data_IF_274056714943
#
_entry.id   IF_274056714943
#
_cell.length_a   1.000
_cell.length_b   1.000
_cell.length_c   1.000
_cell.angle_alpha   90.00
_cell.angle_beta   90.00
_cell.angle_gamma   90.00
#
_symmetry.space_group_name_H-M   'P 1'
#
loop_
_entity.id
_entity.type
_entity.pdbx_description
1 polymer ?
#
# COMPACT_ATOMS: atom_id res chain seq x y z
N UNK A 1 10.04 2.86 -84.86
CA UNK A 1 10.66 1.89 -83.90
C UNK A 1 11.21 2.70 -82.70
N UNK A 2 10.67 2.72 -81.94
CA UNK A 2 11.36 3.48 -80.50
C UNK A 2 11.76 2.48 -79.57
N UNK A 3 13.51 3.24 -79.10
CA UNK A 3 14.15 2.10 -78.18
C UNK A 3 14.18 3.38 -77.17
N UNK A 4 13.56 2.35 -76.45
CA UNK A 4 13.11 2.66 -74.58
C UNK A 4 14.95 1.94 -74.48
N UNK A 5 15.45 3.41 -73.94
CA UNK A 5 16.60 3.32 -72.91
C UNK A 5 15.82 3.49 -71.59
N UNK A 6 15.72 2.25 -70.84
CA UNK A 6 16.11 2.22 -69.35
C UNK A 6 17.00 3.30 -68.75
N UNK A 7 16.80 4.53 -68.21
CA UNK A 7 16.98 5.85 -67.54
C UNK A 7 16.97 5.34 -65.94
N UNK A 8 17.41 4.14 -65.32
CA UNK A 8 16.86 4.29 -63.79
C UNK A 8 18.09 5.19 -63.12
N UNK A 9 17.24 6.09 -62.86
CA UNK A 9 18.15 7.27 -61.74
C UNK A 9 17.46 8.25 -60.90
N UNK A 10 17.78 7.79 -59.74
CA UNK A 10 16.34 8.79 -58.91
C UNK A 10 15.25 8.17 -58.60
N UNK A 11 15.26 8.15 -57.26
CA UNK A 11 14.86 8.85 -55.92
C UNK A 11 15.25 8.64 -54.68
N UNK A 12 16.48 8.88 -54.11
CA UNK A 12 16.85 8.79 -52.68
C UNK A 12 15.42 9.89 -51.64
N UNK A 13 14.46 9.24 -51.52
CA UNK A 13 13.63 9.97 -50.56
C UNK A 13 12.76 9.34 -49.81
N UNK A 14 13.35 9.06 -48.59
CA UNK A 14 12.51 9.24 -47.41
C UNK A 14 13.12 9.19 -45.89
N UNK A 15 13.83 10.26 -45.64
CA UNK A 15 14.35 10.95 -44.61
C UNK A 15 13.45 11.31 -44.05
N UNK A 16 12.55 10.67 -43.28
CA UNK A 16 11.59 11.41 -42.77
C UNK A 16 10.49 10.15 -41.74
N UNK A 17 11.56 9.23 -41.02
CA UNK A 17 10.31 8.50 -39.78
C UNK A 17 11.01 9.26 -38.79
N UNK A 18 10.39 10.08 -37.80
CA UNK A 18 9.20 10.40 -37.44
C UNK A 18 10.47 10.06 -36.23
N UNK A 19 11.12 10.63 -35.12
CA UNK A 19 11.34 10.69 -34.22
C UNK A 19 10.28 11.08 -33.61
N UNK A 20 9.47 10.34 -33.11
CA UNK A 20 8.53 9.37 -32.04
C UNK A 20 9.07 9.61 -30.63
N UNK A 21 9.57 10.96 -30.47
CA UNK A 21 9.63 11.39 -28.95
C UNK A 21 8.73 10.57 -28.37
N UNK A 22 9.36 9.36 -27.81
CA UNK A 22 8.79 8.63 -26.30
C UNK A 22 8.73 9.84 -25.64
N UNK A 23 7.87 10.80 -25.15
CA UNK A 23 7.60 11.03 -23.84
C UNK A 23 7.03 10.00 -23.12
N UNK A 24 8.32 9.18 -22.39
CA UNK A 24 7.85 8.71 -21.31
C UNK A 24 7.73 9.82 -20.25
N UNK A 25 6.80 10.40 -20.19
CA UNK A 25 5.74 10.60 -19.12
C UNK A 25 5.87 9.27 -18.19
N UNK A 26 7.16 9.33 -17.24
CA UNK A 26 7.07 8.33 -15.96
C UNK A 26 5.86 9.20 -15.78
N UNK A 27 4.46 9.38 -15.84
CA UNK A 27 3.11 9.21 -14.57
C UNK A 27 3.83 8.67 -13.66
N UNK A 28 4.95 8.90 -12.52
CA UNK A 28 4.85 8.56 -11.42
C UNK A 28 3.81 8.79 -10.45
N UNK A 29 2.53 8.01 -11.05
CA UNK A 29 1.28 7.59 -10.01
C UNK A 29 1.66 7.28 -9.12
N UNK A 30 2.02 8.33 -8.36
CA UNK A 30 2.16 8.17 -6.77
C UNK A 30 0.98 7.61 -6.29
N UNK A 31 0.65 6.48 -5.83
CA UNK A 31 -0.30 5.30 -5.06
C UNK A 31 -0.88 6.49 -4.19
N UNK A 32 -2.01 6.71 -3.65
CA UNK A 32 -2.31 7.28 -2.92
C UNK A 32 -2.42 6.25 -1.37
N UNK A 33 -1.63 6.59 -0.41
CA UNK A 33 -1.37 5.33 0.62
C UNK A 33 -2.40 5.72 1.19
N UNK A 34 -2.62 4.69 1.01
CA UNK A 34 -4.28 3.96 2.11
C UNK A 34 -3.57 4.30 3.45
N UNK A 35 -4.87 4.72 4.29
CA UNK A 35 -4.87 4.91 5.36
C UNK A 35 -4.50 3.17 6.59
N UNK A 36 -5.04 2.30 5.68
CA UNK A 36 -4.36 0.51 6.15
C UNK A 36 -2.80 0.88 6.28
N UNK A 37 -2.37 1.30 4.93
CA UNK A 37 -0.51 1.33 5.00
C UNK A 37 -0.13 2.51 5.93
N UNK A 38 -0.96 3.49 6.18
CA UNK A 38 -0.36 4.40 7.12
C UNK A 38 -0.74 3.77 8.72
N UNK A 39 -1.72 2.82 8.93
CA UNK A 39 -2.16 2.27 9.81
C UNK A 39 -0.55 1.21 10.33
N UNK A 40 -0.85 -0.02 9.13
CA UNK A 40 0.29 -0.74 9.23
C UNK A 40 1.94 -0.12 9.65
N UNK A 41 2.17 1.22 9.06
CA UNK A 41 3.44 1.65 9.37
C UNK A 41 3.48 2.12 10.79
N UNK A 42 2.27 2.71 11.73
CA UNK A 42 2.34 3.18 12.32
C UNK A 42 2.79 1.44 13.77
N UNK A 43 2.01 0.88 13.16
CA UNK A 43 2.51 -0.55 14.07
C UNK A 43 3.77 -0.96 13.75
N UNK A 44 4.19 -1.29 12.92
CA UNK A 44 5.64 -1.47 12.10
C UNK A 44 6.43 -0.23 13.42
N UNK A 45 6.31 0.99 13.63
CA UNK A 45 7.35 1.74 14.07
C UNK A 45 6.82 1.46 16.01
N UNK A 46 5.70 1.71 16.35
CA UNK A 46 5.44 0.83 18.03
C UNK A 46 5.60 0.00 18.21
N UNK A 47 5.60 -1.16 17.33
CA UNK A 47 5.65 -2.66 18.16
C UNK A 47 7.22 -2.48 17.97
N UNK A 48 8.33 -1.80 17.34
CA UNK A 48 9.54 -2.29 17.37
C UNK A 48 10.20 -1.68 18.95
N UNK A 49 9.36 -0.88 19.25
CA UNK A 49 10.18 0.04 20.51
C UNK A 49 9.84 -1.07 21.65
N UNK A 50 11.26 -0.92 22.48
CA UNK A 50 11.96 -2.04 23.56
C UNK A 50 11.44 -1.36 24.73
N UNK A 51 9.70 -1.45 24.66
CA UNK A 51 9.22 -0.45 25.98
C UNK A 51 8.58 -1.66 26.19
N UNK A 52 7.20 -1.71 27.16
CA UNK A 52 6.66 -3.05 28.16
C UNK A 52 5.19 -2.44 27.23
N UNK A 53 4.48 -3.55 26.91
CA UNK A 53 3.04 -4.05 26.24
C UNK A 53 2.12 -2.92 26.53
N UNK A 54 1.95 -2.40 27.91
CA UNK A 54 0.85 -1.62 28.13
C UNK A 54 1.44 -0.25 27.26
N UNK A 55 2.58 0.14 27.59
CA UNK A 55 2.86 1.56 26.75
C UNK A 55 3.03 1.40 25.56
N UNK A 56 2.87 0.30 24.26
CA UNK A 56 2.69 -0.12 23.17
C UNK A 56 1.63 0.10 22.86
N UNK A 57 0.64 -0.38 23.23
CA UNK A 57 -0.82 -0.19 23.18
C UNK A 57 -1.46 1.36 23.46
N UNK A 58 -0.51 2.17 24.41
CA UNK A 58 -0.76 3.53 24.57
C UNK A 58 -0.51 4.18 23.41
N UNK A 59 0.65 4.38 22.97
CA UNK A 59 1.10 4.46 21.65
C UNK A 59 0.18 4.58 20.62
N UNK A 60 -0.19 3.09 20.32
CA UNK A 60 -0.64 2.92 18.94
C UNK A 60 -2.09 3.58 19.37
N UNK A 61 -3.10 3.73 20.23
CA UNK A 61 -4.21 4.58 20.24
C UNK A 61 -4.09 6.29 20.06
N UNK A 62 -2.68 6.38 20.31
CA UNK A 62 -2.84 7.83 20.41
C UNK A 62 -2.00 8.22 18.91
N UNK A 63 -1.29 7.73 18.43
CA UNK A 63 -0.81 7.72 17.17
C UNK A 63 -1.86 7.49 16.27
N UNK A 64 -2.53 6.44 16.60
CA UNK A 64 -3.81 6.35 15.42
C UNK A 64 -5.09 7.64 15.49
N UNK A 65 -5.32 8.05 16.73
CA UNK A 65 -5.85 9.29 16.90
C UNK A 65 -5.14 10.42 16.50
N UNK A 66 -3.73 10.66 16.58
CA UNK A 66 -3.19 11.81 16.04
C UNK A 66 -3.14 12.13 14.48
N UNK A 67 -2.64 10.89 14.13
CA UNK A 67 -2.72 10.54 12.50
C UNK A 67 -3.38 10.13 11.24
N UNK A 68 -4.39 9.37 12.05
CA UNK A 68 -5.44 8.66 11.37
C UNK A 68 -6.61 9.41 12.20
N UNK A 69 -7.31 10.60 12.11
CA UNK A 69 -8.08 10.81 13.60
C UNK A 69 -9.88 10.26 13.17
N UNK A 70 -10.09 10.80 11.50
CA UNK A 70 -11.50 10.19 10.65
C UNK A 70 -11.32 8.56 10.73
N UNK A 71 -10.24 7.76 10.93
CA UNK A 71 -10.33 6.44 10.95
C UNK A 71 -10.69 6.06 12.28
N UNK A 72 -9.53 6.70 13.51
CA UNK A 72 -10.06 6.77 14.90
C UNK A 72 -11.32 6.59 15.38
N UNK A 73 -11.67 8.12 15.21
CA UNK A 73 -13.40 8.01 15.48
C UNK A 73 -14.27 7.53 14.82
N UNK A 74 -14.35 6.78 13.49
CA UNK A 74 -15.17 5.88 12.85
C UNK A 74 -15.09 4.54 13.24
N UNK A 75 -13.86 3.83 13.71
CA UNK A 75 -13.37 2.48 13.44
C UNK A 75 -12.40 1.94 14.62
N UNK A 76 -11.81 2.94 15.13
CA UNK A 76 -10.62 2.27 16.09
C UNK A 76 -10.92 1.98 17.24
N UNK A 77 -11.95 3.05 17.63
CA UNK A 77 -12.44 3.03 19.09
C UNK A 77 -12.95 1.66 19.29
N UNK A 78 -14.01 1.33 18.25
CA UNK A 78 -14.42 0.14 18.40
C UNK A 78 -13.53 -1.13 18.86
N UNK A 79 -12.43 -1.07 17.75
CA UNK A 79 -11.13 -2.15 17.17
C UNK A 79 -10.74 -2.28 18.80
N UNK A 80 -9.95 -1.26 19.41
CA UNK A 80 -9.60 -0.91 20.75
C UNK A 80 -10.11 -1.54 21.55
N UNK A 81 -11.44 -1.49 21.68
CA UNK A 81 -12.14 -2.48 22.72
C UNK A 81 -12.70 -3.46 22.74
N UNK A 82 -12.22 -4.43 21.52
CA UNK A 82 -12.64 -5.38 21.06
C UNK A 82 -11.53 -6.28 21.65
N UNK A 83 -12.00 -8.00 21.99
CA UNK A 83 -10.64 -8.82 22.18
C UNK A 83 -9.68 -8.90 21.31
N UNK A 84 -8.51 -8.97 22.13
CA UNK A 84 -6.96 -8.68 21.31
C UNK A 84 -6.78 -9.34 20.13
N UNK A 85 -7.47 -11.04 20.14
CA UNK A 85 -7.66 -11.91 19.17
C UNK A 85 -8.73 -11.66 18.00
N UNK A 86 -9.33 -10.61 18.40
CA UNK A 86 -10.39 -9.95 17.13
C UNK A 86 -10.03 -8.53 16.46
N UNK A 87 -8.80 -7.86 17.18
CA UNK A 87 -8.56 -6.66 16.34
C UNK A 87 -7.95 -6.77 14.60
N UNK A 88 -6.86 -7.59 14.97
CA UNK A 88 -6.49 -8.04 13.42
C UNK A 88 -7.55 -8.81 12.38
N UNK A 89 -7.83 -9.28 12.79
CA UNK A 89 -9.01 -9.56 12.07
C UNK A 89 -10.26 -8.72 11.72
N UNK A 90 -10.75 -7.63 12.54
CA UNK A 90 -11.06 -6.83 12.09
C UNK A 90 -11.09 -5.77 11.43
N UNK A 91 -9.73 -5.67 11.80
CA UNK A 91 -8.60 -4.42 10.70
C UNK A 91 -8.88 -4.59 8.99
N UNK A 92 -8.32 -5.98 8.57
CA UNK A 92 -8.25 -6.74 7.75
C UNK A 92 -9.77 -6.45 6.77
N UNK A 93 -10.43 -7.20 7.48
CA UNK A 93 -11.59 -7.50 6.86
C UNK A 93 -12.36 -5.65 6.49
N UNK A 94 -12.35 -4.65 7.25
CA UNK A 94 -12.66 -3.39 6.99
C UNK A 94 -11.70 -3.22 5.83
N UNK A 95 -10.20 -3.24 5.82
CA UNK A 95 -9.30 -2.72 4.42
C UNK A 95 -9.88 -3.75 3.73
N UNK A 96 -10.27 -4.72 3.44
CA UNK A 96 -10.17 -5.35 2.02
C UNK A 96 -12.12 -5.03 1.82
N UNK A 97 -12.59 -4.65 2.56
CA UNK A 97 -14.02 -4.37 2.29
C UNK A 97 -14.10 -2.70 1.70
N UNK A 98 -13.20 -1.95 2.29
CA UNK A 98 -12.69 -0.31 1.57
C UNK A 98 -12.26 -0.02 0.18
N UNK A 99 -10.53 -1.43 0.57
CA UNK A 99 -9.82 -1.58 -0.66
C UNK A 99 -10.29 -2.15 -1.98
N UNK A 100 -11.32 -3.43 -1.94
CA UNK A 100 -12.13 -4.21 -3.11
C UNK A 100 -10.85 -4.81 -3.01
N UNK A 101 -9.76 -5.12 -2.33
CA UNK A 101 -8.43 -5.77 -2.78
C UNK A 101 -8.18 -6.86 -1.31
N UNK A 102 -7.22 -7.69 -1.70
CA UNK A 102 -6.86 -8.97 -0.23
C UNK A 102 -5.56 -7.44 0.36
N UNK A 103 -5.34 -7.81 1.60
CA UNK A 103 -4.79 -6.87 2.74
C UNK A 103 -4.13 -7.39 3.49
N UNK A 104 -2.75 -7.13 3.98
CA UNK A 104 -1.93 -7.73 5.33
C UNK A 104 -1.45 -7.09 5.71
N UNK A 105 -0.86 -6.77 6.74
CA UNK A 105 -0.19 -6.11 7.68
C UNK A 105 0.71 -7.16 8.53
N UNK A 106 1.86 -7.84 8.29
CA UNK A 106 2.40 -9.24 8.82
C UNK A 106 2.75 -8.31 10.15
N UNK A 107 3.67 -7.47 10.63
CA UNK A 107 3.93 -6.72 11.78
C UNK A 107 2.88 -6.62 12.73
N UNK A 108 1.85 -6.31 12.02
CA UNK A 108 0.68 -6.17 13.25
C UNK A 108 -0.25 -7.44 13.48
N UNK A 109 -0.45 -8.46 12.49
CA UNK A 109 -0.44 -9.93 13.27
C UNK A 109 0.17 -10.31 14.04
N UNK A 110 1.14 -10.42 13.21
CA UNK A 110 2.03 -10.93 14.57
C UNK A 110 2.81 -10.72 15.81
N UNK A 111 2.57 -8.75 15.84
CA UNK A 111 1.93 -8.69 16.90
C UNK A 111 1.06 -8.90 18.00
N UNK A 112 -0.35 -8.99 17.52
CA UNK A 112 -1.35 -9.60 17.90
C UNK A 112 -1.26 -11.24 18.59
N UNK A 113 -0.95 -11.87 17.62
CA UNK A 113 -0.73 -13.43 17.60
C UNK A 113 0.47 -13.96 18.86
N UNK A 114 1.57 -13.00 18.92
CA UNK A 114 2.81 -13.33 19.95
C UNK A 114 2.45 -12.56 21.45
N UNK A 115 1.87 -11.54 21.38
CA UNK A 115 1.39 -10.62 22.83
C UNK A 115 0.24 -11.23 23.46
N UNK A 116 -0.70 -11.76 22.76
CA UNK A 116 -1.94 -11.78 23.37
C UNK A 116 -2.68 -13.01 23.00
N UNK A 117 -1.43 -14.32 21.97
CA UNK A 117 -1.89 -15.53 22.23
C UNK A 117 -1.92 -16.00 24.13
N UNK A 118 -3.31 -16.80 24.03
CA UNK A 118 -3.22 -17.12 25.39
C UNK A 118 -2.18 -18.48 25.76
N UNK A 119 -1.24 -18.54 26.60
CA UNK A 119 -0.91 -20.19 26.53
C UNK A 119 -1.69 -21.23 26.48
N UNK A 120 -1.62 -21.79 25.94
CA UNK A 120 -2.81 -23.32 26.06
C UNK A 120 -2.93 -23.40 27.59
N UNK A 121 -4.08 -23.28 27.79
CA UNK A 121 -3.88 -23.89 29.44
C UNK A 121 -3.89 -25.80 29.43
N UNK A 122 -2.69 -26.35 29.24
CA UNK A 122 -2.45 -27.49 29.88
C UNK A 122 -3.42 -27.78 31.18
#
# INVERSE_FOLDING_TARGET
MIKLHKIGVLVLVNFFISILLISCESSASGKAVSKYDQLCQIYKEVVSMPVELRVKEGTLVQRVQNELPDFFNKNYTYIARADADQRYPFIKKLAEEELKSKWSCEVMQSYYDNEFSRPAKN
#
